data_IF_636893294411
#
_entry.id   IF_636893294411
#
_cell.length_a   1.000
_cell.length_b   1.000
_cell.length_c   1.000
_cell.angle_alpha   90.00
_cell.angle_beta   90.00
_cell.angle_gamma   90.00
#
_symmetry.space_group_name_H-M   'P 1'
#
loop_
_entity.id
_entity.type
_entity.pdbx_description
1 polymer ?
#
# COMPACT_ATOMS: atom_id res chain seq x y z
N UNK A 1 14.18 -4.67 -12.56
CA UNK A 1 13.25 -3.40 -12.15
C UNK A 1 13.89 -3.29 -10.50
N UNK A 2 14.44 -1.62 -10.65
CA UNK A 2 15.10 -1.84 -9.17
C UNK A 2 13.62 -1.18 -8.01
N UNK A 3 14.29 -1.39 -7.24
CA UNK A 3 12.95 -0.78 -6.41
C UNK A 3 13.51 -0.97 -4.68
N UNK A 4 12.95 0.19 -4.11
CA UNK A 4 13.48 1.21 -2.70
C UNK A 4 12.36 1.20 -1.71
N UNK A 5 12.95 0.00 -0.86
CA UNK A 5 12.13 0.09 0.36
C UNK A 5 11.62 1.59 0.71
N UNK A 6 10.38 1.97 0.92
CA UNK A 6 9.78 2.85 1.34
C UNK A 6 9.07 2.44 2.76
N UNK A 7 8.08 1.86 3.03
CA UNK A 7 7.71 1.82 4.39
C UNK A 7 7.17 0.39 4.44
N UNK A 8 6.48 0.18 5.40
CA UNK A 8 6.28 -1.36 6.03
C UNK A 8 4.86 -0.74 6.57
N UNK A 9 3.76 -0.85 6.20
CA UNK A 9 2.02 -0.44 6.66
C UNK A 9 1.47 -1.54 7.82
N UNK A 10 1.02 -1.21 8.27
CA UNK A 10 0.55 -2.10 9.96
C UNK A 10 -0.65 -1.46 9.72
N UNK A 11 -1.98 -2.45 9.60
CA UNK A 11 -3.63 -2.23 10.11
C UNK A 11 -3.01 -1.61 11.46
N UNK A 12 -3.95 -1.03 12.41
CA UNK A 12 -4.48 -0.42 13.33
C UNK A 12 -5.77 -0.55 13.76
N UNK A 13 -6.19 -0.87 14.96
CA UNK A 13 -7.93 -0.87 15.20
C UNK A 13 -8.52 0.58 15.61
N UNK A 14 -7.64 1.55 15.89
CA UNK A 14 -8.16 2.89 15.88
C UNK A 14 -7.51 3.92 15.64
N UNK A 15 -8.14 5.25 14.78
CA UNK A 15 -7.25 5.75 14.61
C UNK A 15 -6.45 6.47 15.74
N UNK A 16 -5.13 7.07 14.73
CA UNK A 16 -4.30 7.72 16.31
C UNK A 16 -3.94 8.95 15.28
N UNK A 17 -3.88 10.72 16.61
CA UNK A 17 -4.20 11.55 16.19
C UNK A 17 -2.58 11.79 15.27
N UNK A 18 -3.01 12.66 14.53
CA UNK A 18 -2.50 13.47 12.85
C UNK A 18 -2.62 12.25 12.02
N UNK A 19 -3.48 11.31 11.76
CA UNK A 19 -3.59 10.62 10.25
C UNK A 19 -4.47 11.35 9.49
N UNK A 20 -3.89 10.93 8.17
CA UNK A 20 -4.45 11.75 6.89
C UNK A 20 -5.66 10.80 6.33
N UNK A 21 -6.79 11.50 6.06
CA UNK A 21 -7.58 10.63 5.28
C UNK A 21 -7.33 10.25 3.59
N UNK A 22 -7.66 9.51 2.99
CA UNK A 22 -7.80 8.71 2.05
C UNK A 22 -8.37 8.20 1.53
N UNK A 23 -9.71 8.82 0.87
CA UNK A 23 -10.48 8.93 0.51
C UNK A 23 -11.24 7.88 -0.45
N UNK A 24 -10.21 7.57 -1.74
CA UNK A 24 -10.38 6.32 -2.56
C UNK A 24 -10.26 5.42 -2.18
N UNK A 25 -9.29 5.22 -0.84
CA UNK A 25 -9.14 3.52 -0.37
C UNK A 25 -10.17 3.75 1.36
N UNK A 26 -10.74 4.87 1.61
CA UNK A 26 -11.06 5.08 2.44
C UNK A 26 -10.56 4.26 3.99
N UNK A 27 -9.40 5.03 3.89
CA UNK A 27 -8.16 4.48 4.75
C UNK A 27 -7.50 5.98 5.69
N UNK A 28 -7.03 5.97 6.94
CA UNK A 28 -6.61 6.93 7.54
C UNK A 28 -4.98 6.57 7.71
N UNK A 29 -4.23 7.48 7.56
CA UNK A 29 -2.83 7.26 7.29
C UNK A 29 -1.70 7.91 8.35
N UNK A 30 -1.60 6.79 9.02
CA UNK A 30 -0.16 7.85 9.82
C UNK A 30 1.27 7.04 9.55
N UNK A 31 2.46 8.30 9.69
CA UNK A 31 3.90 7.64 9.55
C UNK A 31 4.64 7.79 10.44
N UNK A 32 5.95 6.83 10.77
CA UNK A 32 6.55 6.78 12.16
C UNK A 32 8.26 7.02 10.50
N UNK A 33 8.60 7.96 9.91
CA UNK A 33 9.31 8.02 9.20
C UNK A 33 10.97 7.31 9.81
N UNK A 34 11.15 7.34 10.74
CA UNK A 34 12.57 6.81 11.55
C UNK A 34 12.60 5.61 11.41
N UNK A 35 11.32 4.93 11.54
CA UNK A 35 11.61 3.33 11.15
C UNK A 35 10.56 2.83 10.48
N UNK A 36 10.10 3.62 8.81
CA UNK A 36 9.72 3.35 8.10
C UNK A 36 8.62 2.41 8.18
N UNK A 37 7.67 3.12 9.21
CA UNK A 37 6.11 2.08 9.22
C UNK A 37 5.04 3.53 8.73
N UNK A 38 4.35 2.80 8.36
CA UNK A 38 3.08 3.72 7.82
C UNK A 38 1.64 2.97 8.52
N UNK A 39 1.21 3.21 9.37
CA UNK A 39 -0.13 2.56 9.96
C UNK A 39 -1.39 3.25 9.49
N UNK A 40 -2.18 2.33 9.45
CA UNK A 40 -3.48 1.87 8.12
C UNK A 40 -4.87 2.23 9.37
N UNK A 41 -5.89 2.67 9.47
CA UNK A 41 -6.68 2.45 10.58
C UNK A 41 -7.62 2.01 8.52
N UNK A 42 -8.33 1.04 8.57
CA UNK A 42 -9.64 1.10 7.77
C UNK A 42 -11.08 1.34 7.90
N UNK A 43 -11.49 2.05 7.14
CA UNK A 43 -12.94 2.13 7.37
C UNK A 43 -13.39 1.08 7.02
N UNK A 44 -14.79 0.56 7.71
CA UNK A 44 -15.45 -0.69 7.21
C UNK A 44 -16.19 -0.76 5.98
N UNK A 45 -16.59 0.25 5.44
CA UNK A 45 -16.78 0.26 4.36
C UNK A 45 -15.84 0.67 2.76
N UNK A 46 -14.49 0.37 3.12
CA UNK A 46 -13.33 0.22 1.82
C UNK A 46 -13.53 -0.65 1.26
N UNK A 47 -13.32 -0.03 0.35
CA UNK A 47 -13.31 -1.20 -1.52
C UNK A 47 -12.37 -1.53 -1.43
N UNK A 48 -11.16 -2.03 -0.07
CA UNK A 48 -9.79 -2.33 -0.47
C UNK A 48 -9.98 -3.78 -0.55
N UNK A 49 -9.30 -4.65 -0.97
CA UNK A 49 -9.01 -6.51 -0.86
C UNK A 49 -8.76 -6.55 0.74
N UNK A 50 -9.63 -7.52 1.15
CA UNK A 50 -9.74 -8.20 2.40
C UNK A 50 -8.60 -8.25 3.10
N UNK A 51 -7.16 -8.38 2.36
CA UNK A 51 -6.12 -9.12 2.02
C UNK A 51 -5.31 -7.65 2.84
N UNK A 52 -5.43 -6.54 1.85
CA UNK A 52 -4.68 -5.28 2.37
C UNK A 52 -5.69 -5.04 3.56
N UNK A 53 -6.22 -5.11 3.70
CA UNK A 53 -6.86 -4.47 5.08
C UNK A 53 -6.47 -5.30 6.71
N UNK A 54 -6.19 -6.74 6.13
CA UNK A 54 -5.80 -7.37 7.47
C UNK A 54 -4.10 -7.73 7.83
N UNK A 55 -3.70 -7.49 7.22
CA UNK A 55 -2.54 -7.78 6.60
C UNK A 55 -1.15 -6.50 6.90
N UNK A 56 -0.12 -6.78 7.35
CA UNK A 56 1.00 -6.02 7.15
C UNK A 56 1.50 -6.36 5.75
N UNK A 57 1.81 -5.06 5.35
CA UNK A 57 2.52 -5.09 3.61
C UNK A 57 3.95 -4.30 3.59
N UNK A 58 4.54 -4.88 2.63
CA UNK A 58 5.96 -4.13 2.91
C UNK A 58 5.69 -3.17 1.44
N UNK A 59 6.24 -1.96 1.29
CA UNK A 59 6.27 -1.25 0.42
C UNK A 59 7.72 -0.61 -0.50
N UNK A 60 7.46 -0.61 -1.57
CA UNK A 60 8.85 -0.43 -2.35
C UNK A 60 8.45 0.73 -3.14
N UNK A 61 9.22 1.53 -3.26
CA UNK A 61 9.20 2.81 -4.88
C UNK A 61 9.82 2.03 -5.93
N UNK A 62 9.13 2.43 -6.80
CA UNK A 62 9.55 1.82 -8.48
C UNK A 62 9.34 2.97 -9.69
N UNK A 63 9.64 3.14 -10.97
CA UNK A 63 9.84 3.62 -11.65
C UNK A 63 8.37 3.57 -12.07
N UNK A 64 7.85 2.30 -12.15
CA UNK A 64 6.53 2.11 -13.01
C UNK A 64 5.92 0.65 -12.64
N UNK A 65 4.57 1.14 -11.95
CA UNK A 65 3.98 0.11 -11.30
C UNK A 65 3.59 -0.82 -11.93
N UNK A 66 3.30 -0.68 -13.52
CA UNK A 66 2.31 -1.86 -13.71
C UNK A 66 3.42 -2.61 -14.39
N UNK A 67 4.95 -2.42 -14.68
CA UNK A 67 5.81 -3.07 -15.07
C UNK A 67 6.45 -3.67 -14.18
N UNK A 68 6.14 -3.08 -12.50
CA UNK A 68 6.65 -3.90 -11.52
C UNK A 68 5.51 -4.85 -11.22
N UNK A 69 4.23 -4.66 -11.35
CA UNK A 69 3.80 -5.59 -11.07
C UNK A 69 3.76 -7.05 -12.12
N UNK A 70 4.34 -6.83 -13.09
CA UNK A 70 3.98 -7.60 -14.18
C UNK A 70 5.26 -8.56 -13.91
N UNK A 71 6.78 -7.64 -13.33
CA UNK A 71 7.98 -8.50 -13.20
C UNK A 71 7.71 -9.36 -12.18
N UNK A 72 6.13 -9.40 -10.93
CA UNK A 72 6.50 -9.52 -9.88
C UNK A 72 6.08 -11.02 -10.32
N UNK A 73 5.26 -11.29 -11.24
CA UNK A 73 4.05 -12.43 -11.53
C UNK A 73 3.38 -12.64 -10.36
N UNK A 74 2.70 -11.53 -9.13
CA UNK A 74 2.05 -11.90 -8.02
C UNK A 74 0.74 -11.79 -8.65
N UNK A 75 0.05 -12.24 -7.59
CA UNK A 75 -1.57 -12.00 -7.79
C UNK A 75 -2.07 -10.35 -7.08
N UNK A 76 -2.76 -9.46 -8.40
CA UNK A 76 -2.86 -8.76 -8.25
C UNK A 76 -4.23 -8.51 -7.29
N UNK A 77 -4.35 -8.05 -6.25
CA UNK A 77 -4.88 -7.02 -4.81
C UNK A 77 -5.41 -5.55 -5.25
N UNK A 78 -4.66 -5.09 -5.48
CA UNK A 78 -4.98 -3.68 -6.21
C UNK A 78 -4.51 -3.14 -7.42
N UNK A 79 -4.80 -3.30 -8.55
CA UNK A 79 -4.68 -3.26 -10.08
C UNK A 79 -3.96 -1.07 -9.85
N UNK A 80 -3.15 -1.30 -10.98
CA UNK A 80 -2.80 0.69 -10.61
C UNK A 80 -3.88 1.63 -10.25
N UNK A 81 -3.71 2.13 -8.92
CA UNK A 81 -4.33 3.00 -8.96
C UNK A 81 -3.71 4.43 -9.12
N UNK A 82 -4.20 5.48 -10.03
CA UNK A 82 -3.78 6.91 -10.00
C UNK A 82 -4.02 7.38 -9.00
N UNK A 83 -3.38 8.35 -8.07
CA UNK A 83 -4.06 9.06 -7.02
C UNK A 83 -3.54 10.53 -7.41
N UNK A 84 -3.31 11.05 -8.52
CA UNK A 84 -3.04 12.30 -9.64
C UNK A 84 -1.35 12.56 -8.84
N UNK A 85 -1.06 13.93 -9.76
CA UNK A 85 0.12 14.46 -9.89
C UNK A 85 1.44 13.19 -9.89
N UNK A 86 1.08 12.72 -10.58
CA UNK A 86 2.15 11.13 -11.11
C UNK A 86 1.87 10.15 -10.01
N UNK A 87 1.39 9.62 -8.91
CA UNK A 87 1.50 9.46 -7.90
C UNK A 87 0.83 8.01 -8.02
N UNK A 88 0.90 6.84 -8.33
CA UNK A 88 0.12 5.79 -8.34
C UNK A 88 0.76 4.43 -7.48
N UNK A 89 -0.21 3.61 -7.04
CA UNK A 89 -0.10 2.74 -5.89
C UNK A 89 -0.77 1.40 -6.24
N UNK A 90 0.02 -0.22 -6.38
CA UNK A 90 -0.44 -0.85 -6.48
C UNK A 90 -0.25 -1.82 -5.54
N UNK A 91 -1.20 -3.39 -5.04
CA UNK A 91 -0.81 -4.15 -4.47
C UNK A 91 -1.01 -5.22 -4.91
N UNK A 92 -0.13 -6.05 -5.07
CA UNK A 92 -0.45 -7.79 -4.98
C UNK A 92 0.27 -8.48 -3.82
N UNK A 93 0.28 -9.69 -4.08
CA UNK A 93 0.54 -10.57 -2.83
C UNK A 93 1.35 -12.05 -3.91
N UNK A 94 2.78 -11.75 -3.76
CA UNK A 94 3.95 -12.78 -4.23
C UNK A 94 3.98 -13.82 -3.58
N UNK A 95 4.33 -15.14 -4.13
CA UNK A 95 4.51 -16.36 -3.56
C UNK A 95 3.30 -17.20 -2.71
N UNK A 96 2.33 -16.62 -3.05
CA UNK A 96 1.24 -16.71 -2.56
C UNK A 96 1.54 -16.43 -0.97
N UNK A 97 2.32 -15.67 -0.34
CA UNK A 97 2.55 -14.94 0.74
C UNK A 97 2.31 -13.35 0.76
N UNK A 98 3.53 -13.12 1.50
CA UNK A 98 3.23 -11.33 1.42
C UNK A 98 2.46 -10.26 0.39
N UNK A 99 1.94 -9.69 1.17
CA UNK A 99 1.44 -8.81 0.46
C UNK A 99 2.29 -7.30 0.47
N UNK A 100 2.63 -7.11 -0.73
CA UNK A 100 3.47 -6.37 -1.25
C UNK A 100 2.62 -4.64 -2.00
N UNK A 101 3.36 -3.74 -1.50
CA UNK A 101 2.69 -2.49 -2.33
C UNK A 101 3.77 -1.94 -3.53
N UNK A 102 3.46 -1.57 -4.38
CA UNK A 102 3.94 -0.85 -5.57
C UNK A 102 3.79 0.47 -5.10
N UNK A 103 4.91 1.44 -5.29
CA UNK A 103 4.38 3.14 -5.24
C UNK A 103 5.31 3.96 -6.26
N UNK A 104 4.59 4.36 -7.31
CA UNK A 104 5.15 5.32 -8.28
C UNK A 104 4.89 6.86 -7.85
N UNK A 105 5.93 7.56 -7.46
CA UNK A 105 5.60 9.04 -7.22
C UNK A 105 7.12 9.63 -7.32
#
# INVERSE_FOLDING_TARGET
>A
MEKTYLHTGIPVKAKMDGMSYMEALRVWIGNNAEYGIEYLYWEKDTPAAYRMVKETHVAYKVADVEAAIKESGGKVLLPKMDLGGGVAIAFVSIDNGPVVEFYQG
#
